data_IF_900261690234
#
_entry.id   IF_900261690234
#
_cell.length_a   1.000
_cell.length_b   1.000
_cell.length_c   1.000
_cell.angle_alpha   90.00
_cell.angle_beta   90.00
_cell.angle_gamma   90.00
#
_symmetry.space_group_name_H-M   'P 1'
#
loop_
_entity.id
_entity.type
_entity.pdbx_description
1 polymer ?
#
# COMPACT_ATOMS: atom_id res chain seq x y z
N UNK A 1 32.49 -17.98 36.60
CA UNK A 1 32.23 -17.54 35.52
C UNK A 1 30.73 -17.53 35.60
N UNK A 2 29.72 -17.05 35.69
CA UNK A 2 28.22 -17.36 35.73
C UNK A 2 27.29 -17.18 34.61
N UNK A 3 26.94 -18.19 33.74
CA UNK A 3 26.08 -17.86 32.64
C UNK A 3 25.44 -17.61 32.68
N UNK A 4 24.48 -16.09 32.50
CA UNK A 4 23.18 -15.34 32.66
C UNK A 4 23.04 -16.28 31.41
N UNK A 5 21.99 -17.10 31.65
CA UNK A 5 21.49 -17.31 30.24
C UNK A 5 20.57 -16.71 30.01
N UNK A 6 20.42 -16.01 28.73
CA UNK A 6 18.73 -14.99 28.47
C UNK A 6 17.64 -15.07 28.99
N UNK A 7 17.02 -14.37 29.48
CA UNK A 7 15.37 -14.62 30.10
C UNK A 7 14.48 -15.42 29.00
N UNK A 8 13.89 -15.89 28.02
CA UNK A 8 13.00 -16.53 27.48
C UNK A 8 12.40 -15.11 26.65
N UNK A 9 11.98 -13.95 27.71
CA UNK A 9 11.64 -12.84 26.74
C UNK A 9 12.82 -12.45 25.61
N UNK A 10 13.97 -11.94 26.02
CA UNK A 10 15.23 -11.40 25.88
C UNK A 10 14.91 -12.41 24.05
N UNK A 11 15.53 -13.64 24.34
CA UNK A 11 15.17 -14.73 23.24
C UNK A 11 14.08 -14.52 22.35
N UNK A 12 13.11 -14.49 22.54
CA UNK A 12 11.71 -14.32 21.77
C UNK A 12 11.82 -13.25 21.44
N UNK A 13 12.48 -11.68 21.89
CA UNK A 13 12.40 -10.61 21.10
C UNK A 13 13.51 -10.46 19.91
N UNK A 14 14.84 -11.11 20.76
CA UNK A 14 15.92 -11.44 19.09
C UNK A 14 15.29 -12.17 18.21
N UNK A 15 14.47 -13.37 18.20
CA UNK A 15 13.76 -14.24 17.23
C UNK A 15 13.50 -12.98 16.25
N UNK A 16 12.06 -12.58 16.45
CA UNK A 16 11.22 -11.34 16.14
C UNK A 16 12.22 -10.82 15.41
N UNK A 17 12.86 -9.85 16.18
CA UNK A 17 13.54 -8.56 14.99
C UNK A 17 14.09 -9.83 14.44
N UNK A 18 15.02 -10.38 14.31
CA UNK A 18 15.88 -11.17 13.22
C UNK A 18 14.46 -11.58 12.57
N UNK A 19 13.54 -12.07 12.67
CA UNK A 19 13.13 -12.70 11.43
C UNK A 19 12.33 -11.40 10.35
N UNK A 20 11.70 -10.05 11.30
CA UNK A 20 11.52 -8.91 10.85
C UNK A 20 12.43 -8.34 9.72
N UNK A 21 13.62 -8.59 10.27
CA UNK A 21 14.59 -7.61 9.64
C UNK A 21 15.17 -8.16 8.40
N UNK A 22 15.46 -9.82 8.44
CA UNK A 22 15.40 -10.52 7.22
C UNK A 22 14.43 -10.13 6.77
N UNK A 23 13.26 -10.37 6.39
CA UNK A 23 11.72 -9.73 5.60
C UNK A 23 11.79 -9.11 4.89
N UNK A 24 12.12 -8.02 5.91
CA UNK A 24 12.42 -6.26 5.37
C UNK A 24 13.06 -6.37 3.91
N UNK A 25 14.49 -7.11 4.47
CA UNK A 25 15.82 -6.96 4.01
C UNK A 25 15.39 -7.89 2.09
N UNK A 26 14.65 -8.78 2.46
CA UNK A 26 14.20 -9.60 1.46
C UNK A 26 13.22 -9.13 0.83
N UNK A 27 12.33 -7.72 1.25
CA UNK A 27 11.56 -7.26 0.62
C UNK A 27 12.23 -6.00 -0.65
N UNK A 28 13.00 -5.37 0.11
CA UNK A 28 13.86 -4.26 -0.40
C UNK A 28 15.01 -4.72 -1.25
N UNK A 29 15.50 -5.98 -1.52
CA UNK A 29 16.28 -6.70 -2.27
C UNK A 29 15.10 -7.33 -3.03
N UNK A 30 14.07 -7.31 -3.47
CA UNK A 30 13.26 -8.37 -3.85
C UNK A 30 13.05 -7.22 -5.07
N UNK A 31 12.47 -5.62 -4.43
CA UNK A 31 11.93 -4.30 -4.86
C UNK A 31 13.22 -3.90 -5.86
N UNK A 32 14.64 -4.08 -5.25
CA UNK A 32 15.28 -3.39 -5.97
C UNK A 32 16.17 -4.20 -7.06
N UNK A 33 15.75 -5.23 -7.21
CA UNK A 33 16.35 -6.16 -8.48
C UNK A 33 14.90 -5.88 -9.20
N UNK A 34 13.67 -5.83 -9.09
CA UNK A 34 12.46 -5.55 -9.95
C UNK A 34 12.60 -4.24 -10.94
N UNK A 35 12.72 -3.13 -9.70
CA UNK A 35 13.14 -1.61 -10.28
C UNK A 35 14.47 -1.73 -11.27
N UNK A 36 15.15 -3.19 -11.46
CA UNK A 36 16.46 -2.90 -12.19
C UNK A 36 16.68 -4.09 -13.47
N UNK A 37 15.69 -4.67 -13.12
CA UNK A 37 15.19 -5.55 -14.33
C UNK A 37 15.07 -4.65 -15.39
N UNK A 38 15.25 -5.31 -16.93
CA UNK A 38 14.73 -5.22 -18.31
C UNK A 38 13.33 -5.79 -18.06
N UNK A 39 11.79 -4.48 -17.78
CA UNK A 39 10.05 -5.24 -18.11
C UNK A 39 10.66 -6.59 -19.17
N UNK A 40 10.02 -7.63 -18.56
CA UNK A 40 9.68 -8.64 -19.29
C UNK A 40 9.00 -7.76 -20.87
N UNK A 41 9.34 -8.48 -22.24
CA UNK A 41 8.18 -8.06 -23.28
C UNK A 41 6.57 -8.24 -23.03
N UNK A 42 6.20 -7.62 -22.68
CA UNK A 42 4.86 -7.76 -22.89
C UNK A 42 3.81 -8.83 -22.13
N UNK A 43 4.27 -8.05 -20.10
CA UNK A 43 2.88 -8.68 -19.47
C UNK A 43 2.24 -7.82 -20.09
N UNK A 44 1.45 -8.24 -20.72
CA UNK A 44 0.19 -7.38 -21.71
C UNK A 44 -1.01 -8.19 -20.72
N UNK A 45 -1.01 -7.99 -19.43
CA UNK A 45 -2.33 -8.26 -18.73
C UNK A 45 -3.80 -7.71 -18.86
N UNK A 46 -4.59 -7.54 -19.86
CA UNK A 46 -5.56 -7.31 -20.15
C UNK A 46 -6.87 -8.17 -18.91
N UNK A 47 -7.25 -7.39 -18.37
CA UNK A 47 -8.31 -8.01 -17.57
C UNK A 47 -10.09 -7.67 -18.23
N UNK A 48 -10.59 -8.41 -18.30
CA UNK A 48 -12.50 -8.22 -18.87
C UNK A 48 -12.78 -6.95 -17.89
N UNK A 49 -12.77 -7.42 -17.04
CA UNK A 49 -13.52 -6.54 -15.44
C UNK A 49 -13.01 -6.18 -14.83
N UNK A 50 -13.49 -5.08 -13.81
CA UNK A 50 -12.19 -4.72 -12.35
C UNK A 50 -12.78 -5.89 -11.32
N UNK A 51 -14.03 -6.40 -11.53
CA UNK A 51 -13.68 -7.45 -10.76
C UNK A 51 -12.96 -8.59 -10.86
N UNK A 52 -12.79 -8.76 -12.04
CA UNK A 52 -11.61 -9.99 -12.35
C UNK A 52 -9.96 -9.86 -11.68
N UNK A 53 -10.08 -8.18 -12.13
CA UNK A 53 -9.03 -7.91 -11.99
C UNK A 53 -8.41 -8.04 -10.36
N UNK A 54 -9.51 -7.24 -9.62
CA UNK A 54 -9.51 -7.29 -8.22
C UNK A 54 -8.95 -8.74 -7.59
N UNK A 55 -9.66 -9.57 -8.14
CA UNK A 55 -9.94 -11.25 -7.50
C UNK A 55 -8.28 -11.78 -8.03
N UNK A 56 -7.79 -11.47 -9.50
CA UNK A 56 -6.28 -11.58 -9.81
C UNK A 56 -5.30 -11.29 -8.71
N UNK A 57 -5.66 -9.59 -8.27
CA UNK A 57 -4.83 -9.04 -7.43
C UNK A 57 -4.47 -9.88 -5.91
N UNK A 58 -5.70 -9.81 -6.01
CA UNK A 58 -5.94 -10.44 -4.26
C UNK A 58 -4.87 -11.77 -4.46
N UNK A 59 -5.17 -12.60 -5.06
CA UNK A 59 -3.92 -13.69 -5.45
C UNK A 59 -2.71 -13.86 -5.74
N UNK A 60 -2.10 -12.57 -6.72
CA UNK A 60 -0.63 -11.90 -6.75
C UNK A 60 -0.28 -12.41 -5.38
N UNK A 61 1.18 -12.79 -5.24
CA UNK A 61 2.70 -12.56 -4.76
C UNK A 61 2.66 -10.84 -4.90
N UNK A 62 3.57 -10.63 -3.75
CA UNK A 62 4.06 -9.54 -3.67
C UNK A 62 5.16 -8.75 -5.02
N UNK A 63 5.27 -9.89 -5.22
CA UNK A 63 6.35 -10.12 -6.56
C UNK A 63 5.62 -9.80 -7.81
N UNK A 64 4.46 -10.29 -8.07
CA UNK A 64 3.67 -10.45 -9.37
C UNK A 64 2.75 -8.61 -9.11
N UNK A 65 2.68 -8.28 -7.50
CA UNK A 65 1.82 -7.29 -7.97
C UNK A 65 2.81 -5.84 -7.79
N UNK A 66 3.92 -6.04 -7.32
CA UNK A 66 5.21 -5.56 -7.72
C UNK A 66 5.29 -5.05 -9.47
N UNK A 67 5.63 -6.21 -10.17
CA UNK A 67 5.61 -6.39 -11.66
C UNK A 67 4.65 -5.43 -12.49
N UNK A 68 3.24 -5.68 -11.48
CA UNK A 68 1.90 -5.34 -12.79
C UNK A 68 2.37 -3.48 -12.26
N UNK A 69 2.55 -2.97 -10.79
CA UNK A 69 2.90 -1.53 -10.93
C UNK A 69 3.60 -1.11 -11.13
N UNK A 70 5.09 -1.70 -11.46
CA UNK A 70 6.24 -1.26 -12.66
C UNK A 70 5.87 -1.58 -13.89
N UNK A 71 5.17 -2.26 -14.65
CA UNK A 71 5.27 -2.36 -15.77
C UNK A 71 3.98 -2.52 -16.69
N UNK A 72 2.17 -2.60 -16.28
CA UNK A 72 0.91 -2.89 -16.25
C UNK A 72 0.27 -1.35 -16.37
N UNK A 73 0.90 -1.12 -15.40
CA UNK A 73 -0.24 -0.01 -14.80
C UNK A 73 0.18 2.00 -14.97
N UNK A 74 -0.26 2.06 -15.94
CA UNK A 74 0.02 3.95 -16.55
C UNK A 74 -0.86 4.80 -14.93
N UNK A 75 -0.48 5.88 -15.23
CA UNK A 75 -0.47 6.71 -14.76
C UNK A 75 -1.87 7.55 -14.77
N UNK A 76 -2.58 7.31 -13.13
CA UNK A 76 -4.41 8.34 -13.51
C UNK A 76 -4.12 9.44 -14.23
N UNK A 77 -5.39 9.76 -14.62
CA UNK A 77 -5.79 11.40 -14.99
C UNK A 77 -6.41 11.58 -13.54
N UNK A 78 -6.06 13.00 -13.15
CA UNK A 78 -6.93 13.59 -11.74
C UNK A 78 -8.20 13.01 -12.07
N UNK A 79 -8.98 13.32 -13.39
CA UNK A 79 -10.38 13.23 -12.92
C UNK A 79 -11.02 11.94 -12.84
N UNK A 80 -9.75 10.83 -13.44
CA UNK A 80 -10.03 9.72 -13.08
C UNK A 80 -10.47 9.03 -12.27
N UNK A 81 -9.89 9.76 -10.62
CA UNK A 81 -9.56 8.69 -9.60
C UNK A 81 -10.45 9.30 -8.70
N UNK A 82 -11.31 10.56 -8.99
CA UNK A 82 -12.16 11.14 -8.13
C UNK A 82 -13.60 10.64 -7.24
N UNK A 83 -13.56 10.74 -6.33
CA UNK A 83 -14.98 9.97 -5.47
C UNK A 83 -13.84 8.93 -4.87
N UNK A 84 -15.58 7.72 -3.95
CA UNK A 84 -14.64 6.63 -3.09
C UNK A 84 -14.47 5.90 -3.59
N UNK A 85 -13.49 5.31 -3.56
CA UNK A 85 -12.82 3.80 -3.60
C UNK A 85 -12.60 2.90 -2.34
N UNK A 86 -12.86 1.64 -2.91
CA UNK A 86 -13.01 0.45 -1.72
C UNK A 86 -11.77 -0.09 -1.46
N UNK A 87 -11.13 -0.64 -0.73
CA UNK A 87 -9.13 -0.84 -0.48
C UNK A 87 -9.06 -2.04 0.17
N UNK A 88 -8.17 -2.52 -0.66
CA UNK A 88 -7.86 -4.10 0.01
C UNK A 88 -6.44 -3.95 0.09
N UNK A 89 -5.74 -4.46 1.23
CA UNK A 89 -4.29 -4.78 1.17
C UNK A 89 -3.97 -6.10 1.09
N UNK A 90 -3.01 -5.70 -0.27
CA UNK A 90 -2.49 -7.30 -0.84
C UNK A 90 -1.70 -8.02 0.07
N UNK A 91 -0.84 -9.41 -0.49
CA UNK A 91 0.07 -10.06 -0.22
C UNK A 91 1.59 -9.53 0.10
N UNK A 92 2.14 -9.23 1.42
CA UNK A 92 3.32 -8.56 1.21
C UNK A 92 4.71 -9.54 1.81
N UNK A 93 4.80 -10.16 0.71
CA UNK A 93 6.20 -11.61 1.38
C UNK A 93 6.12 -12.44 2.09
N UNK A 94 5.19 -13.29 2.03
CA UNK A 94 4.69 -14.67 2.69
C UNK A 94 3.37 -13.96 4.23
N UNK A 95 3.30 -14.92 4.97
CA UNK A 95 2.36 -14.59 6.10
C UNK A 95 2.88 -13.75 7.16
N UNK A 96 4.10 -13.43 7.72
CA UNK A 96 4.87 -12.64 8.75
C UNK A 96 4.42 -11.29 8.24
N UNK A 97 4.82 -10.91 7.01
CA UNK A 97 4.72 -9.53 6.58
C UNK A 97 3.54 -9.27 6.56
N UNK A 98 2.74 -10.10 5.39
CA UNK A 98 1.41 -9.59 5.74
C UNK A 98 0.76 -9.20 6.45
N UNK A 99 0.64 -10.39 8.12
CA UNK A 99 0.16 -9.96 9.29
C UNK A 99 0.67 -8.75 9.96
N UNK A 100 1.76 -8.47 9.79
CA UNK A 100 2.53 -6.72 10.07
C UNK A 100 2.13 -6.05 9.17
N UNK A 101 1.71 -5.38 8.00
CA UNK A 101 1.30 -4.93 7.20
C UNK A 101 -0.12 -4.65 8.03
N UNK A 102 -0.93 -5.83 8.04
CA UNK A 102 -2.21 -5.15 8.79
C UNK A 102 -2.17 -5.10 9.83
N UNK A 103 -1.25 -5.52 10.73
CA UNK A 103 -1.25 -5.18 12.36
C UNK A 103 -1.11 -3.38 12.21
N UNK A 104 0.06 -3.29 11.27
CA UNK A 104 0.51 -1.41 11.33
C UNK A 104 -0.81 -0.97 10.63
N UNK A 105 -1.53 -1.44 9.66
CA UNK A 105 -2.61 -0.19 8.94
C UNK A 105 -4.13 -0.35 9.75
N UNK A 106 -4.23 -1.71 10.79
CA UNK A 106 -5.64 -1.40 11.01
C UNK A 106 -5.35 -1.61 12.81
N UNK A 107 -4.26 -1.53 13.16
CA UNK A 107 -4.56 -1.30 14.64
C UNK A 107 -3.77 -0.25 15.31
N UNK A 108 -2.28 0.11 14.43
CA UNK A 108 -1.45 1.41 14.72
C UNK A 108 -2.31 2.73 14.12
N UNK A 109 -2.29 2.63 12.37
CA UNK A 109 -3.04 3.89 11.79
C UNK A 109 -3.83 4.10 11.48
N UNK A 110 -4.67 3.33 11.68
CA UNK A 110 -6.49 3.20 11.84
C UNK A 110 -6.87 3.49 13.74
N UNK A 111 -5.89 3.40 14.23
CA UNK A 111 -6.49 3.06 15.65
C UNK A 111 -7.12 2.56 16.37
N UNK A 112 -7.12 1.20 15.25
CA UNK A 112 -7.65 0.17 15.73
C UNK A 112 -8.98 -0.10 15.19
N UNK A 113 -9.38 0.76 14.08
CA UNK A 113 -10.17 0.71 12.93
C UNK A 113 -9.80 -0.25 11.80
N UNK A 114 -10.71 -0.34 10.58
CA UNK A 114 -9.93 -1.33 9.30
C UNK A 114 -10.17 -0.51 8.69
N UNK A 115 -8.64 -0.30 7.90
CA UNK A 115 -8.37 0.56 6.66
C UNK A 115 -9.37 0.02 5.72
N UNK A 116 -10.10 0.76 5.23
CA UNK A 116 -11.59 0.02 3.76
C UNK A 116 -11.37 1.06 2.54
N UNK A 117 -10.25 1.59 2.17
CA UNK A 117 -10.45 2.53 1.58
C UNK A 117 -10.04 4.35 1.43
N UNK A 118 -10.12 4.85 0.46
CA UNK A 118 -9.67 6.27 0.32
C UNK A 118 -10.65 6.66 -0.54
N UNK A 119 -11.08 7.92 -0.45
CA UNK A 119 -11.80 9.07 -1.09
C UNK A 119 -11.03 10.21 -1.32
N UNK A 120 -10.88 10.76 -2.73
CA UNK A 120 -9.73 11.60 -3.64
C UNK A 120 -11.03 12.66 -3.69
N UNK A 121 -10.49 13.96 -3.86
CA UNK A 121 -11.53 15.21 -4.14
C UNK A 121 -10.78 16.26 -4.95
N UNK A 122 -10.82 16.66 -6.16
CA UNK A 122 -10.41 17.12 -7.07
C UNK A 122 -9.97 19.06 -7.07
N UNK A 123 -10.54 19.20 -5.90
CA UNK A 123 -10.90 20.64 -5.94
C UNK A 123 -9.40 21.53 -5.52
N UNK A 124 -8.51 20.21 -4.46
CA UNK A 124 -7.28 20.81 -3.81
C UNK A 124 -6.58 19.80 -4.13
N UNK A 125 -6.49 18.70 -5.24
CA UNK A 125 -5.60 17.59 -5.08
C UNK A 125 -5.50 17.19 -3.56
N UNK A 126 -6.72 16.75 -2.89
CA UNK A 126 -6.58 16.53 -1.63
C UNK A 126 -7.82 14.63 -1.44
N UNK A 127 -7.48 14.25 -1.03
CA UNK A 127 -7.68 12.69 -0.28
C UNK A 127 -7.74 12.59 1.39
N UNK A 128 -8.08 12.09 1.33
CA UNK A 128 -8.26 11.08 3.11
C UNK A 128 -8.93 10.06 3.10
N UNK A 129 -8.45 9.19 3.91
CA UNK A 129 -8.73 7.62 3.87
C UNK A 129 -9.93 7.40 4.71
N UNK A 130 -10.52 6.11 4.53
CA UNK A 130 -11.45 5.87 4.88
C UNK A 130 -11.70 4.57 5.84
N UNK A 131 -12.23 4.32 6.74
CA UNK A 131 -11.83 3.40 8.17
C UNK A 131 -13.17 3.17 8.66
N UNK A 132 -13.63 1.94 8.29
CA UNK A 132 -14.67 0.89 9.22
C UNK A 132 -14.52 0.69 10.03
N UNK A 133 -15.48 1.18 11.35
CA UNK A 133 -15.56 1.45 12.69
C UNK A 133 -15.83 -0.62 13.23
N UNK A 134 -15.78 -0.63 14.20
CA UNK A 134 -16.45 -2.00 14.67
C UNK A 134 -18.23 -2.11 14.32
N UNK A 135 -18.97 -0.78 14.48
CA UNK A 135 -19.83 -0.67 14.66
C UNK A 135 -20.38 -0.44 12.87
N UNK A 136 -19.48 -0.52 11.83
CA UNK A 136 -19.68 -1.04 10.63
C UNK A 136 -19.99 0.55 9.77
N UNK A 137 -19.79 1.39 10.39
CA UNK A 137 -19.82 2.82 10.18
C UNK A 137 -18.69 3.43 9.60
N UNK A 138 -18.77 4.04 8.25
CA UNK A 138 -17.56 4.44 7.30
C UNK A 138 -16.73 6.05 8.14
N UNK A 139 -15.79 6.14 8.98
CA UNK A 139 -15.41 7.43 9.39
C UNK A 139 -14.47 7.66 8.16
N UNK A 140 -13.81 9.01 7.98
CA UNK A 140 -13.13 9.57 7.43
C UNK A 140 -11.78 10.34 8.42
N UNK A 141 -10.45 10.02 8.19
CA UNK A 141 -9.43 10.48 8.61
C UNK A 141 -8.32 10.29 7.66
N UNK A 142 -7.03 10.85 8.10
CA UNK A 142 -5.72 10.77 7.99
C UNK A 142 -5.45 11.05 6.40
N UNK A 143 -6.17 12.21 6.09
CA UNK A 143 -6.22 12.95 5.10
C UNK A 143 -4.51 13.18 4.09
N UNK A 144 -4.47 13.29 3.10
CA UNK A 144 -3.21 13.60 1.95
C UNK A 144 -3.52 14.38 1.15
N UNK A 145 -2.51 14.87 1.00
CA UNK A 145 -2.14 15.72 -0.31
C UNK A 145 -1.53 14.52 -1.72
N UNK A 146 -2.38 14.79 -3.15
CA UNK A 146 -1.84 14.16 -4.12
C UNK A 146 -1.26 14.47 -5.69
N UNK A 147 -0.78 13.73 -5.93
CA UNK A 147 0.04 14.88 -7.44
C UNK A 147 1.05 13.77 -7.90
N UNK A 148 1.19 14.08 -9.10
CA UNK A 148 1.25 13.49 -10.25
C UNK A 148 2.93 13.55 -10.24
N UNK A 149 3.71 12.82 -9.73
CA UNK A 149 5.13 12.92 -9.83
C UNK A 149 6.31 12.12 -10.09
N UNK A 150 7.61 11.93 -10.11
CA UNK A 150 7.91 10.97 -10.15
C UNK A 150 8.75 10.09 -9.61
N UNK A 151 8.22 8.69 -9.78
CA UNK A 151 8.17 7.40 -9.07
C UNK A 151 9.37 7.01 -8.35
N UNK A 152 9.50 6.93 -7.15
CA UNK A 152 10.61 7.01 -6.38
C UNK A 152 11.21 5.51 -6.49
N UNK A 153 10.61 4.77 -7.41
CA UNK A 153 11.23 3.35 -8.07
C UNK A 153 11.33 3.22 -9.45
N UNK A 154 10.83 3.72 -9.67
CA UNK A 154 11.20 4.32 -11.96
C UNK A 154 11.27 5.65 -12.04
N UNK A 155 12.37 6.19 -12.05
CA UNK A 155 13.09 7.60 -12.42
C UNK A 155 12.46 7.95 -13.95
N UNK A 156 12.24 6.74 -14.46
CA UNK A 156 11.71 7.08 -16.11
C UNK A 156 10.72 7.14 -16.07
N UNK A 157 9.62 6.96 -14.72
CA UNK A 157 8.16 6.74 -15.17
C UNK A 157 7.56 7.64 -13.61
N UNK A 158 5.98 8.21 -14.33
CA UNK A 158 5.60 8.85 -13.33
C UNK A 158 4.34 8.08 -12.37
N UNK A 159 4.01 8.75 -11.09
CA UNK A 159 3.20 8.20 -10.28
C UNK A 159 1.79 8.84 -9.47
N UNK A 160 1.11 8.54 -9.09
CA UNK A 160 0.32 9.56 -8.78
C UNK A 160 0.52 9.53 -7.01
N UNK A 161 1.40 10.50 -6.21
CA UNK A 161 1.85 10.46 -5.11
C UNK A 161 1.22 10.88 -4.21
N UNK A 162 1.23 9.96 -3.04
CA UNK A 162 -0.17 10.54 -1.61
C UNK A 162 0.81 10.80 -0.40
N UNK A 163 0.77 11.82 -0.17
CA UNK A 163 1.29 12.52 0.91
C UNK A 163 0.76 12.63 2.01
N UNK A 164 1.32 12.29 3.28
CA UNK A 164 0.50 12.03 4.48
C UNK A 164 0.97 13.50 5.16
N UNK A 165 1.74 14.73 5.08
CA UNK A 165 2.69 15.31 5.58
C UNK A 165 1.41 16.58 6.49
N UNK A 166 0.33 16.21 6.44
CA UNK A 166 -0.39 17.46 7.22
C UNK A 166 -1.01 16.50 8.22
N UNK A 167 -1.22 15.24 8.18
CA UNK A 167 -1.55 13.97 9.13
C UNK A 167 -0.25 14.01 10.09
N UNK A 168 1.15 13.67 9.24
CA UNK A 168 2.28 13.22 10.09
C UNK A 168 2.67 14.61 10.81
N UNK A 169 2.57 15.45 11.51
CA UNK A 169 2.67 16.70 12.24
C UNK A 169 2.61 15.82 13.60
N UNK A 170 4.12 16.16 14.43
CA UNK A 170 4.35 15.75 15.89
C UNK A 170 3.04 15.95 16.89
N UNK A 171 2.49 17.26 16.15
CA UNK A 171 1.23 17.81 17.51
C UNK A 171 -0.28 17.00 17.66
N UNK A 172 -0.52 16.28 16.10
CA UNK A 172 -1.54 15.48 15.77
C UNK A 172 -2.04 14.38 16.29
N UNK A 173 -0.45 13.27 16.31
CA UNK A 173 -0.49 11.92 16.82
C UNK A 173 0.67 11.14 17.76
N UNK A 174 0.96 11.94 18.82
CA UNK A 174 1.48 11.50 19.63
C UNK A 174 2.65 10.97 19.15
N UNK A 175 3.53 9.28 19.87
CA UNK A 175 4.45 8.93 19.47
C UNK A 175 4.85 7.93 18.36
N UNK A 176 3.11 7.79 18.12
CA UNK A 176 3.10 6.87 16.59
C UNK A 176 2.85 7.45 15.69
N UNK A 177 2.95 8.84 15.71
CA UNK A 177 3.38 10.07 14.95
C UNK A 177 4.33 9.64 13.69
N UNK A 178 5.48 9.58 14.79
CA UNK A 178 6.64 9.41 14.15
C UNK A 178 6.92 8.32 13.36
N UNK A 179 6.05 7.25 13.62
CA UNK A 179 6.33 5.96 12.69
C UNK A 179 5.64 5.78 11.47
N UNK A 180 4.58 7.07 11.11
CA UNK A 180 3.59 7.86 10.16
C UNK A 180 4.35 8.80 9.12
N UNK A 181 6.05 9.70 9.94
CA UNK A 181 6.11 10.96 9.49
C UNK A 181 7.09 10.56 7.50
N UNK A 182 7.45 9.26 7.54
CA UNK A 182 7.75 9.38 5.43
C UNK A 182 6.80 8.54 5.07
N UNK A 183 5.53 8.12 5.46
CA UNK A 183 4.24 7.33 5.02
C UNK A 183 4.05 8.35 3.28
N UNK A 184 4.42 7.11 2.58
CA UNK A 184 4.14 7.88 1.16
C UNK A 184 3.83 6.44 0.42
N UNK A 185 2.25 6.77 -0.37
CA UNK A 185 1.90 5.81 -0.99
C UNK A 185 1.88 6.16 -2.73
N UNK A 186 2.15 5.31 -3.78
CA UNK A 186 2.63 5.60 -5.11
C UNK A 186 1.69 5.03 -5.37
N UNK A 187 0.36 5.36 -6.35
CA UNK A 187 -0.28 4.90 -6.87
C UNK A 187 -0.34 4.58 -8.64
N UNK A 188 -0.80 3.70 -9.61
CA UNK A 188 -1.16 3.26 -10.36
C UNK A 188 -2.18 2.70 -10.95
N UNK A 189 -2.90 3.13 -12.41
CA UNK A 189 -4.39 2.75 -12.53
C UNK A 189 -3.85 1.54 -13.55
N UNK A 190 -4.71 0.19 -13.24
CA UNK A 190 -5.18 -0.85 -14.76
C UNK A 190 -6.15 -0.40 -15.08
N UNK A 191 -6.05 0.04 -16.39
CA UNK A 191 -7.82 0.11 -17.45
C UNK A 191 -7.78 -1.70 -17.84
N UNK A 192 -9.64 -1.74 -17.43
CA UNK A 192 -9.89 -3.16 -17.87
C UNK A 192 -10.49 -2.87 -19.20
N UNK A 193 -10.88 -4.11 -20.34
CA UNK A 193 -11.09 -4.15 -21.06
C UNK A 193 -12.48 -3.76 -21.47
N UNK A 194 -13.63 -3.87 -20.61
CA UNK A 194 -14.39 -3.29 -20.38
C UNK A 194 -14.82 -1.76 -19.98
N UNK A 195 -13.55 -0.77 -20.02
CA UNK A 195 -13.33 0.63 -19.77
C UNK A 195 -13.57 0.63 -18.08
N UNK A 196 -13.71 -0.41 -17.02
CA UNK A 196 -13.17 -0.16 -15.86
C UNK A 196 -12.00 -0.03 -15.59
N UNK A 197 -11.57 0.32 -14.49
CA UNK A 197 -10.29 0.15 -14.07
C UNK A 197 -10.55 -0.06 -12.08
N UNK A 198 -9.10 -0.61 -12.05
CA UNK A 198 -8.46 -0.72 -10.63
C UNK A 198 -7.09 0.16 -10.19
N UNK A 199 -7.01 0.76 -9.14
CA UNK A 199 -5.84 1.80 -9.03
C UNK A 199 -5.31 0.29 -7.80
N UNK A 200 -3.64 0.47 -8.22
CA UNK A 200 -2.68 -0.88 -7.76
C UNK A 200 -1.78 0.16 -7.00
N UNK A 201 -1.36 -0.13 -5.87
CA UNK A 201 -0.66 0.99 -5.31
C UNK A 201 0.31 0.55 -4.00
N UNK A 202 1.67 0.90 -3.95
CA UNK A 202 2.41 0.63 -3.23
C UNK A 202 2.89 1.65 -1.89
N UNK A 203 2.44 1.12 -0.49
CA UNK A 203 2.40 2.28 0.44
C UNK A 203 3.99 1.82 1.14
N UNK A 204 4.43 3.22 1.49
CA UNK A 204 5.73 2.71 2.12
C UNK A 204 5.86 4.15 3.37
N UNK A 205 6.80 3.10 4.45
CA UNK A 205 7.15 3.80 5.33
C UNK A 205 8.98 4.16 5.47
N UNK A 206 9.44 4.91 5.43
CA UNK A 206 10.90 5.98 5.69
C UNK A 206 12.00 4.73 6.59
N UNK A 207 11.09 4.55 7.84
CA UNK A 207 11.70 3.79 8.89
C UNK A 207 11.91 2.49 8.82
N UNK A 208 10.54 2.24 7.56
CA UNK A 208 11.04 -0.02 7.43
C UNK A 208 11.65 -0.01 6.15
N UNK A 209 12.56 1.45 5.73
CA UNK A 209 13.31 1.28 4.04
C UNK A 209 12.43 1.84 3.39
N UNK A 210 11.61 2.54 3.09
CA UNK A 210 11.40 3.23 2.16
C UNK A 210 10.32 2.70 1.03
N UNK A 211 10.42 2.82 0.16
CA UNK A 211 9.56 2.40 -1.27
C UNK A 211 10.23 0.83 -1.99
N UNK A 212 11.40 0.68 -1.49
CA UNK A 212 11.85 -0.30 -1.45
C UNK A 212 11.05 -1.79 -0.33
N UNK A 213 11.01 -1.32 0.54
CA UNK A 213 9.72 -2.06 1.38
C UNK A 213 8.69 -1.74 1.90
N UNK A 214 7.96 -1.29 0.51
CA UNK A 214 6.35 -1.13 0.12
C UNK A 214 5.54 -2.05 0.70
N UNK A 215 4.37 -2.11 1.15
CA UNK A 215 3.80 -2.92 0.90
C UNK A 215 2.59 -2.90 0.06
N UNK A 216 1.43 -3.40 -1.06
CA UNK A 216 1.05 -3.75 -2.14
C UNK A 216 -0.43 -3.13 -1.40
N UNK A 217 -1.18 -2.46 -2.21
CA UNK A 217 -2.39 -2.94 -1.92
C UNK A 217 -3.50 -2.55 -3.03
N UNK A 218 -4.76 -2.62 -3.71
CA UNK A 218 -5.53 -2.22 -4.76
C UNK A 218 -6.68 -0.96 -4.22
N UNK A 219 -7.07 -0.48 -4.82
CA UNK A 219 -8.13 0.23 -4.87
C UNK A 219 -9.18 -0.20 -5.61
N UNK A 220 -10.79 -0.32 -5.75
CA UNK A 220 -11.67 -0.37 -6.66
C UNK A 220 -12.98 0.31 -6.67
N UNK A 221 -13.37 0.81 -7.67
CA UNK A 221 -14.96 1.28 -7.25
C UNK A 221 -15.93 0.45 -6.75
N UNK A 222 -17.12 0.45 -5.89
CA UNK A 222 -17.97 -0.19 -5.17
C UNK A 222 -18.95 -0.85 -6.71
N UNK A 223 -18.15 -2.40 -6.66
CA UNK A 223 -18.72 -2.93 -7.73
C UNK A 223 -20.59 -2.69 -8.02
N UNK A 224 -21.01 -1.95 -9.20
CA UNK A 224 -22.47 -1.91 -9.22
C UNK A 224 -22.80 -3.22 -9.23
N UNK A 225 -23.68 -3.97 -8.68
CA UNK A 225 -24.16 -5.05 -8.32
C UNK A 225 -25.79 -4.56 -8.85
N UNK A 226 -25.82 -5.11 -10.38
CA UNK A 226 -26.85 -4.63 -11.14
C UNK A 226 -27.24 -5.49 -10.19
N UNK A 227 -28.97 -4.75 -9.71
CA UNK A 227 -29.85 -5.47 -9.27
C UNK A 227 -30.72 -5.62 -10.80
N UNK A 228 -30.48 -6.88 -10.43
CA UNK A 228 -31.37 -8.14 -11.37
C UNK A 228 -32.99 -8.01 -11.12
#
# INVERSE_FOLDING_TARGET
MLLVLPNAFITAAFAVTATLSVSSALNMWSTFHACRSTPPESLSVSFATAAEALQQLQQCSRKESLSLFLQAARVPLIPEIEGAWDGVLLENNGWIMTEVSQFLTHKLFSKGRRWNGKAFQDDQNRGINQFTTKTSTTEFDHAFDYQIETSALRKDQKSLVLRYNNYQKIRSGGWTSLLWMSMVDEIRLIDCANGECVLIGIGSMGWSGGMYNGSPFCLHRPFNTLSH
#
